data_IF_868061345102
#
_entry.id   IF_868061345102
#
_cell.length_a   1.000
_cell.length_b   1.000
_cell.length_c   1.000
_cell.angle_alpha   90.00
_cell.angle_beta   90.00
_cell.angle_gamma   90.00
#
_symmetry.space_group_name_H-M   'P 1'
#
loop_
_entity.id
_entity.type
_entity.pdbx_description
1 polymer ?
#
# COMPACT_ATOMS: atom_id res chain seq x y z
N UNK A 1 3.80 -3.89 11.83
CA UNK A 1 5.03 -3.08 12.32
C UNK A 1 3.57 -1.91 12.92
N UNK A 2 4.21 -1.26 13.96
CA UNK A 2 3.46 -0.28 15.16
C UNK A 2 3.79 1.09 13.82
N UNK A 3 2.78 2.06 14.22
CA UNK A 3 2.63 3.24 13.34
C UNK A 3 3.92 4.06 13.88
N UNK A 4 4.73 4.56 14.93
CA UNK A 4 6.43 4.61 14.98
C UNK A 4 6.99 4.02 14.28
N UNK A 5 7.17 3.05 13.61
CA UNK A 5 7.95 2.24 12.82
C UNK A 5 7.82 2.69 11.73
N UNK A 6 6.58 2.59 11.15
CA UNK A 6 6.08 2.98 10.07
C UNK A 6 6.17 4.41 9.51
N UNK A 7 6.11 5.85 10.89
CA UNK A 7 6.68 7.01 10.41
C UNK A 7 8.16 6.95 10.12
N UNK A 8 9.07 6.09 10.40
CA UNK A 8 10.34 6.15 10.56
C UNK A 8 11.29 5.75 9.23
N UNK A 9 10.31 4.69 8.68
CA UNK A 9 10.48 4.34 7.71
C UNK A 9 10.01 4.96 6.69
N UNK A 10 8.90 5.46 6.49
CA UNK A 10 8.35 6.29 5.82
C UNK A 10 9.50 7.67 5.57
N UNK A 11 9.83 8.35 6.24
CA UNK A 11 10.69 9.68 6.29
C UNK A 11 12.26 8.74 5.87
N UNK A 12 12.42 7.54 6.50
CA UNK A 12 13.79 7.13 5.46
C UNK A 12 14.02 7.13 3.77
N UNK A 13 12.69 6.86 3.66
CA UNK A 13 12.80 7.17 2.05
C UNK A 13 12.02 8.51 1.79
N UNK A 14 11.45 9.22 1.84
CA UNK A 14 10.88 10.70 1.66
C UNK A 14 10.82 11.48 3.42
N UNK A 15 11.92 12.17 3.45
CA UNK A 15 12.38 13.28 4.32
C UNK A 15 10.80 13.95 4.95
N UNK A 16 10.77 14.31 6.22
CA UNK A 16 9.61 15.29 6.28
C UNK A 16 7.80 15.10 6.00
N UNK A 17 8.11 13.82 5.99
CA UNK A 17 6.75 13.10 5.54
C UNK A 17 5.18 13.25 6.39
N UNK A 18 5.41 13.78 7.60
CA UNK A 18 4.23 13.68 8.67
C UNK A 18 3.06 13.78 8.49
N UNK A 19 2.99 14.37 7.14
CA UNK A 19 1.38 14.55 6.64
C UNK A 19 0.59 13.26 5.83
N UNK A 20 1.72 12.81 4.71
CA UNK A 20 1.41 11.56 4.13
C UNK A 20 1.24 10.30 4.89
N UNK A 21 2.33 10.32 6.57
CA UNK A 21 2.33 9.53 7.09
C UNK A 21 1.02 9.26 7.57
N UNK A 22 0.51 10.43 8.39
CA UNK A 22 -0.84 10.73 9.05
C UNK A 22 -1.86 9.97 8.10
N UNK A 23 -2.37 10.23 6.55
CA UNK A 23 -3.06 9.50 5.86
C UNK A 23 -2.63 8.21 6.01
N UNK A 24 -1.99 7.54 5.29
CA UNK A 24 -1.44 6.15 5.12
C UNK A 24 -1.77 5.17 6.73
N UNK A 25 -1.85 5.59 8.16
CA UNK A 25 -2.02 5.66 9.21
C UNK A 25 -3.43 5.16 9.30
N UNK A 26 -4.28 6.09 9.04
CA UNK A 26 -5.94 6.47 8.79
C UNK A 26 -5.66 5.09 7.78
N UNK A 27 -5.21 5.17 7.03
CA UNK A 27 -6.25 4.32 5.87
C UNK A 27 -5.80 3.07 6.39
N UNK A 28 -4.94 2.45 7.00
CA UNK A 28 -4.47 1.32 7.56
C UNK A 28 -5.60 0.96 8.46
N UNK A 29 -6.03 1.71 9.25
CA UNK A 29 -7.36 1.67 10.48
C UNK A 29 -8.46 1.47 9.68
N UNK A 30 -8.82 2.04 8.48
CA UNK A 30 -10.14 2.21 7.63
C UNK A 30 -10.11 0.76 6.89
N UNK A 31 -8.83 -0.02 6.76
CA UNK A 31 -8.30 -1.68 6.58
C UNK A 31 -8.84 -2.37 6.97
N UNK A 32 -8.72 -2.34 8.55
CA UNK A 32 -9.04 -3.25 9.72
C UNK A 32 -10.19 -2.85 9.77
N UNK A 33 -11.12 -1.81 9.69
CA UNK A 33 -12.39 -1.83 9.66
C UNK A 33 -13.42 -2.92 8.55
N UNK A 34 -12.83 -2.38 7.74
CA UNK A 34 -13.20 -3.05 6.11
C UNK A 34 -13.01 -4.69 6.24
N UNK A 35 -11.80 -5.58 6.80
CA UNK A 35 -11.20 -6.70 6.67
C UNK A 35 -12.39 -7.17 7.90
N UNK A 36 -12.31 -6.77 9.34
CA UNK A 36 -12.74 -7.04 10.07
C UNK A 36 -14.59 -7.35 10.10
N UNK A 37 -15.10 -6.80 9.22
CA UNK A 37 -16.54 -6.06 8.81
C UNK A 37 -16.88 -5.70 10.04
N UNK A 38 -16.32 -4.30 9.96
CA UNK A 38 -16.60 -3.69 11.38
C UNK A 38 -16.90 -3.99 12.54
N UNK A 39 -15.73 -4.90 12.67
CA UNK A 39 -15.81 -5.68 13.99
C UNK A 39 -16.72 -6.79 14.83
N UNK A 40 -17.44 -7.13 13.16
CA UNK A 40 -18.20 -8.53 13.35
C UNK A 40 -17.68 -9.89 13.40
N UNK A 41 -16.13 -9.45 12.43
CA UNK A 41 -15.56 -11.17 12.90
C UNK A 41 -14.69 -11.11 13.77
N UNK A 42 -14.78 -12.58 14.22
CA UNK A 42 -13.83 -12.51 15.58
C UNK A 42 -12.40 -12.25 15.44
N UNK A 43 -11.89 -11.67 16.67
CA UNK A 43 -10.30 -11.28 17.06
C UNK A 43 -9.35 -12.32 16.55
N UNK A 44 -8.56 -12.00 15.24
CA UNK A 44 -7.41 -13.42 14.92
C UNK A 44 -8.11 -13.46 13.41
N UNK A 45 -9.10 -13.65 12.76
CA UNK A 45 -9.39 -13.83 11.48
C UNK A 45 -9.69 -12.70 10.53
N UNK A 46 -8.92 -11.30 10.74
CA UNK A 46 -8.60 -10.37 9.99
C UNK A 46 -7.44 -9.87 10.01
N UNK A 47 -6.97 -9.07 9.19
CA UNK A 47 -5.86 -8.58 9.08
C UNK A 47 -6.11 -7.28 10.29
N UNK A 48 -5.11 -6.67 11.18
CA UNK A 48 -5.25 -5.43 11.78
C UNK A 48 -4.25 -4.28 11.25
N UNK A 49 -4.41 -3.23 11.38
CA UNK A 49 -4.08 -2.25 11.05
C UNK A 49 -2.48 -2.12 10.89
N UNK A 50 -1.40 -2.82 12.33
CA UNK A 50 -0.38 -3.14 11.89
C UNK A 50 -0.07 -4.21 11.05
N UNK A 51 -0.66 -5.41 10.66
CA UNK A 51 -0.18 -5.70 9.55
C UNK A 51 -0.41 -5.02 7.98
N UNK A 52 -1.68 -4.44 7.76
CA UNK A 52 -1.90 -3.46 6.76
C UNK A 52 -0.52 -2.46 6.62
N UNK A 53 -0.03 -2.03 7.77
CA UNK A 53 1.05 -1.08 7.66
C UNK A 53 2.63 -1.87 7.49
N UNK A 54 2.56 -3.05 7.75
CA UNK A 54 3.41 -3.74 7.35
C UNK A 54 3.01 -3.92 5.88
N UNK A 55 2.34 -4.82 5.12
CA UNK A 55 2.08 -4.74 3.81
C UNK A 55 2.42 -3.42 2.86
N UNK A 56 2.04 -2.23 3.26
CA UNK A 56 2.42 -1.49 3.01
C UNK A 56 4.00 -0.92 2.70
N UNK A 57 4.76 -0.97 3.64
CA UNK A 57 6.13 -0.69 4.03
C UNK A 57 7.02 -1.92 3.16
N UNK A 58 6.77 -3.06 2.76
CA UNK A 58 7.20 -4.39 2.10
C UNK A 58 6.83 -3.64 0.68
N UNK A 59 5.45 -3.35 -0.24
CA UNK A 59 5.32 -2.68 -0.68
C UNK A 59 6.02 -1.75 -1.48
N UNK A 60 6.31 -0.48 -0.64
CA UNK A 60 7.45 0.50 -1.14
C UNK A 60 8.93 -0.04 -1.00
N UNK A 61 9.38 -0.83 -0.13
CA UNK A 61 10.42 -1.53 -0.55
C UNK A 61 10.42 -2.29 -1.74
N UNK A 62 9.29 -3.05 -2.27
CA UNK A 62 9.76 -3.46 -3.39
C UNK A 62 9.76 -2.78 -4.76
N UNK A 63 8.91 -1.67 -4.27
CA UNK A 63 8.83 -0.26 -5.21
C UNK A 63 9.94 0.02 -5.54
N UNK A 64 10.54 0.67 -4.37
CA UNK A 64 12.35 1.14 -4.71
C UNK A 64 12.76 0.35 -4.64
N UNK A 65 13.08 -1.13 -4.50
CA UNK A 65 13.72 -1.87 -5.40
C UNK A 65 13.82 -2.53 -6.80
N UNK A 66 12.76 -1.90 -7.29
CA UNK A 66 12.48 -2.53 -9.10
C UNK A 66 12.04 -0.77 -9.75
N UNK A 67 12.09 -0.15 -9.03
CA UNK A 67 12.27 1.89 -10.10
C UNK A 67 12.61 2.16 -9.14
N UNK A 68 13.22 2.65 -7.80
CA UNK A 68 14.11 3.49 -7.18
C UNK A 68 13.23 4.63 -6.71
N UNK A 69 14.46 5.14 -5.86
CA UNK A 69 13.93 5.99 -4.52
C UNK A 69 12.53 7.18 -5.17
N UNK A 70 12.77 7.46 -6.11
CA UNK A 70 12.44 8.45 -6.57
C UNK A 70 10.71 8.14 -7.05
N UNK A 71 10.38 7.17 -7.44
CA UNK A 71 9.37 6.03 -8.05
C UNK A 71 8.32 6.04 -6.27
N UNK A 72 9.28 5.29 -5.17
CA UNK A 72 9.04 5.47 -4.24
C UNK A 72 8.19 6.60 -3.63
N UNK A 73 9.23 7.90 -3.59
CA UNK A 73 8.88 8.88 -2.88
C UNK A 73 7.68 9.37 -3.62
N UNK A 74 7.19 9.41 -4.31
CA UNK A 74 5.93 9.54 -5.49
C UNK A 74 4.76 8.58 -5.01
N UNK A 75 4.69 7.46 -4.64
CA UNK A 75 4.03 6.44 -3.87
C UNK A 75 3.51 6.82 -2.46
N UNK A 76 4.61 7.62 -1.62
CA UNK A 76 3.91 8.14 -0.59
C UNK A 76 3.80 9.36 -0.79
N UNK A 77 4.05 9.97 -1.41
CA UNK A 77 3.28 11.78 -2.07
C UNK A 77 2.05 11.24 -2.30
N UNK A 78 1.26 10.23 -3.16
CA UNK A 78 0.23 10.06 -3.35
C UNK A 78 -0.93 10.60 -2.37
N UNK A 79 -0.59 10.05 -1.06
CA UNK A 79 -1.64 10.39 0.51
C UNK A 79 -2.09 11.83 0.39
N UNK A 80 -0.66 12.43 -0.06
CA UNK A 80 -0.95 14.38 0.46
C UNK A 80 -1.96 14.81 -0.51
N UNK A 81 -2.13 13.90 -1.89
CA UNK A 81 -3.12 14.33 -2.92
C UNK A 81 -4.58 13.69 -2.86
N UNK A 82 -4.93 12.80 -1.82
CA UNK A 82 -5.72 11.77 -1.75
C UNK A 82 -6.10 10.31 -2.86
N UNK A 83 -4.89 10.33 -3.10
CA UNK A 83 -4.26 9.05 -3.94
C UNK A 83 -4.27 7.92 -2.99
N UNK A 84 -4.87 6.90 -2.03
CA UNK A 84 -4.20 6.35 -1.71
C UNK A 84 -4.39 4.49 -1.64
N UNK A 85 -3.40 4.20 -2.93
CA UNK A 85 -3.85 2.86 -3.28
C UNK A 85 -3.74 1.77 -2.68
N UNK A 86 -4.52 0.51 -2.31
CA UNK A 86 -4.30 -0.83 -1.77
C UNK A 86 -3.35 -0.80 -1.75
N UNK A 87 -2.86 -2.28 -1.27
CA UNK A 87 -1.63 -2.71 -1.20
C UNK A 87 -1.67 -3.54 -2.87
N UNK A 88 -2.96 -4.28 -3.32
CA UNK A 88 -2.95 -4.98 -4.66
C UNK A 88 -2.63 -3.70 -5.55
N UNK A 89 -3.17 -2.43 -5.58
CA UNK A 89 -2.78 -1.39 -6.54
C UNK A 89 -1.79 -0.66 -6.83
N UNK A 90 -0.82 -1.02 -5.52
CA UNK A 90 0.31 -0.46 -5.21
C UNK A 90 1.17 -0.68 -6.30
N UNK A 91 1.17 -2.15 -7.07
CA UNK A 91 2.12 -2.34 -8.17
C UNK A 91 1.88 -1.65 -9.58
N UNK A 92 0.90 -1.74 -9.84
CA UNK A 92 0.16 -1.17 -11.27
C UNK A 92 0.91 0.40 -11.00
N UNK A 93 0.66 1.16 -10.11
CA UNK A 93 0.56 2.74 -9.65
C UNK A 93 2.34 2.99 -9.65
N UNK A 94 3.05 2.34 -9.15
CA UNK A 94 3.96 2.48 -9.19
C UNK A 94 4.60 2.39 -10.42
N UNK A 95 3.83 1.25 -11.62
CA UNK A 95 4.95 0.82 -13.07
C UNK A 95 4.52 1.87 -13.80
N UNK A 96 2.88 2.62 -13.43
CA UNK A 96 2.52 3.76 -14.46
C UNK A 96 3.34 4.92 -14.22
N UNK A 97 3.84 5.10 -13.10
CA UNK A 97 4.97 6.58 -12.40
C UNK A 97 6.45 6.11 -12.93
N UNK A 98 6.38 5.15 -13.07
CA UNK A 98 7.76 4.16 -13.70
C UNK A 98 8.16 4.59 -14.87
N UNK A 99 6.87 4.58 -15.67
CA UNK A 99 6.53 4.51 -17.24
C UNK A 99 6.58 6.06 -17.40
N UNK A 100 6.25 7.38 -16.33
CA UNK A 100 6.33 8.54 -16.99
C UNK A 100 5.35 9.27 -16.77
N UNK A 101 3.99 8.33 -16.28
CA UNK A 101 2.75 8.79 -15.58
C UNK A 101 2.70 9.95 -14.82
N UNK A 102 1.42 10.25 -14.70
CA UNK A 102 1.25 11.30 -14.13
C UNK A 102 1.04 10.69 -12.32
N UNK A 103 1.14 11.43 -11.58
CA UNK A 103 0.76 11.55 -9.76
C UNK A 103 -0.87 11.40 -10.05
N UNK A 104 -1.31 12.28 -10.83
CA UNK A 104 -3.14 12.90 -10.93
C UNK A 104 -3.60 12.12 -11.23
N UNK A 105 -3.26 11.11 -12.20
CA UNK A 105 -3.84 9.73 -12.78
C UNK A 105 -4.35 8.98 -12.18
N UNK A 106 -3.82 8.49 -11.13
CA UNK A 106 -3.58 7.39 -10.01
C UNK A 106 -5.12 7.50 -9.31
N UNK A 107 -5.86 8.40 -9.17
CA UNK A 107 -7.58 8.53 -8.69
C UNK A 107 -8.00 8.08 -9.27
N UNK A 108 -8.50 8.54 -10.62
CA UNK A 108 -9.16 8.24 -11.52
C UNK A 108 -8.74 6.67 -12.27
N UNK A 109 -7.08 6.34 -12.20
CA UNK A 109 -7.04 4.88 -12.02
C UNK A 109 -7.76 3.91 -11.08
N UNK A 110 -7.71 4.34 -9.59
CA UNK A 110 -7.96 3.85 -8.58
C UNK A 110 -10.11 3.42 -8.70
N UNK A 111 -10.40 4.88 -9.08
CA UNK A 111 -11.83 4.69 -9.40
C UNK A 111 -12.44 3.91 -10.36
N UNK A 112 -11.42 3.63 -11.77
CA UNK A 112 -11.79 2.85 -12.64
C UNK A 112 -11.61 1.36 -12.50
N UNK A 113 -10.87 0.95 -11.60
CA UNK A 113 -10.50 -0.43 -11.09
C UNK A 113 -9.05 -1.09 -12.01
N UNK A 114 -8.35 -0.05 -12.99
CA UNK A 114 -7.35 -0.27 -13.34
C UNK A 114 -5.77 -0.48 -12.53
N UNK A 115 -6.15 -0.38 -11.54
CA UNK A 115 -4.92 -0.66 -10.57
C UNK A 115 -4.78 -2.05 -10.36
N UNK A 116 -6.02 -2.79 -10.26
CA UNK A 116 -6.45 -4.00 -9.27
C UNK A 116 -5.65 -5.25 -9.98
N UNK A 117 -4.49 -5.34 -8.95
CA UNK A 117 -3.69 -6.67 -9.20
C UNK A 117 -3.36 -7.57 -8.55
N UNK A 118 -3.89 -8.65 -8.74
CA UNK A 118 -3.94 -10.14 -7.36
C UNK A 118 -2.79 -10.96 -7.56
N UNK A 119 -2.04 -10.94 -8.60
CA UNK A 119 -1.22 -11.38 -9.02
C UNK A 119 -0.23 -12.14 -7.88
N UNK A 120 -0.14 -11.04 -6.91
CA UNK A 120 0.63 -10.99 -5.41
C UNK A 120 0.00 -12.03 -4.88
N UNK A 121 -1.33 -11.74 -4.31
CA UNK A 121 -2.10 -11.94 -3.68
C UNK A 121 -2.32 -13.68 -3.60
N UNK A 122 -2.11 -14.17 -5.01
CA UNK A 122 -3.01 -15.64 -5.54
C UNK A 122 -1.96 -16.58 -5.45
N UNK A 123 -0.61 -15.78 -4.88
CA UNK A 123 0.50 -16.71 -4.23
C UNK A 123 0.54 -17.24 -3.02
N UNK A 124 -0.26 -17.15 -2.58
CA UNK A 124 -0.23 -17.00 -0.58
C UNK A 124 -1.07 -18.38 -0.50
N UNK A 125 -1.85 -18.90 -1.38
CA UNK A 125 -2.46 -20.05 -1.11
C UNK A 125 -2.49 -20.99 -2.73
N UNK A 126 -1.38 -21.87 -2.33
CA UNK A 126 -0.96 -22.86 -3.15
C UNK A 126 -0.21 -23.61 -2.52
N UNK A 127 -1.14 -25.18 -2.14
CA UNK A 127 -0.71 -26.23 -2.00
C UNK A 127 0.39 -26.95 -2.78
N UNK A 128 2.14 -27.01 -3.02
CA UNK A 128 2.55 -27.52 -4.07
C UNK A 128 2.41 -29.09 -4.34
N UNK A 129 1.10 -29.16 -5.25
CA UNK A 129 0.87 -30.56 -5.72
C UNK A 129 2.23 -30.83 -7.18
N UNK A 130 3.11 -31.07 -6.20
CA UNK A 130 4.23 -31.41 -7.12
C UNK A 130 3.62 -33.41 -7.64
N UNK A 131 3.23 -33.09 -8.92
CA UNK A 131 2.77 -34.37 -9.85
C UNK A 131 3.92 -35.83 -9.60
#
# INVERSE_FOLDING_TARGET
MTAEKFAEFVNAIRPNSDPAVAVWLEWADELEEYDSSHGEKPAGSYKTSEIFLNEFAQKFSVIRELHGDAVAEKMIFLAEIGACPFPWEMKLAAEHLAAGGSIHDIAAMEESGVLEDFSDILQEDGPSMRM
#
